data_IF_849212767517
#
_entry.id   IF_849212767517
#
_cell.length_a   1.000
_cell.length_b   1.000
_cell.length_c   1.000
_cell.angle_alpha   90.00
_cell.angle_beta   90.00
_cell.angle_gamma   90.00
#
_symmetry.space_group_name_H-M   'P 1'
#
loop_
_entity.id
_entity.type
_entity.pdbx_description
1 polymer ?
#
# COMPACT_ATOMS: atom_id res chain seq x y z
N UNK A 1 -13.23 4.86 -2.64
CA UNK A 1 -11.90 5.26 -2.75
C UNK A 1 -11.23 4.35 -3.41
N UNK A 2 -10.12 4.74 -4.30
CA UNK A 2 -9.39 3.44 -4.98
C UNK A 2 -7.82 4.25 -4.88
N UNK A 3 -6.96 3.16 -4.23
CA UNK A 3 -5.66 3.78 -4.74
C UNK A 3 -5.06 2.82 -6.16
N UNK A 4 -5.20 1.57 -6.13
CA UNK A 4 -5.16 1.29 -7.88
C UNK A 4 -3.54 0.25 -7.55
N UNK A 5 -3.53 -0.01 -5.90
CA UNK A 5 -2.38 -1.07 -5.84
C UNK A 5 -2.86 -2.28 -5.56
N UNK A 6 -2.06 -3.17 -5.96
CA UNK A 6 -2.22 -4.53 -5.52
C UNK A 6 -1.35 -5.19 -4.26
N UNK A 7 -1.60 -5.61 -3.21
CA UNK A 7 -1.20 -5.28 -2.14
C UNK A 7 -1.35 -6.72 -1.29
N UNK A 8 -0.07 -7.30 -0.56
CA UNK A 8 -0.65 -8.89 0.25
C UNK A 8 -0.46 -8.28 1.83
N UNK A 9 -0.96 -8.41 2.53
CA UNK A 9 -0.65 -7.76 4.14
C UNK A 9 0.50 -8.40 4.62
N UNK A 10 1.53 -8.27 5.53
CA UNK A 10 2.42 -8.77 6.39
C UNK A 10 1.45 -8.98 7.17
N UNK A 11 2.29 -10.05 7.69
CA UNK A 11 1.78 -10.53 8.77
C UNK A 11 2.93 -10.94 9.42
N UNK A 12 3.23 -11.35 11.11
CA UNK A 12 4.89 -12.18 11.87
C UNK A 12 4.63 -13.02 11.10
N UNK A 13 4.07 -14.28 10.86
CA UNK A 13 4.42 -15.21 9.68
C UNK A 13 5.19 -14.83 8.36
N UNK A 14 4.60 -14.27 7.37
CA UNK A 14 5.47 -13.76 6.19
C UNK A 14 6.12 -13.49 6.59
N UNK A 15 6.46 -12.12 7.17
CA UNK A 15 7.60 -11.35 7.62
C UNK A 15 8.66 -12.17 8.02
N UNK A 16 8.73 -13.08 8.80
CA UNK A 16 10.02 -14.18 9.21
C UNK A 16 10.00 -15.12 8.51
N UNK A 17 8.86 -15.32 7.93
CA UNK A 17 9.51 -16.38 6.23
C UNK A 17 10.34 -15.79 5.20
N UNK A 18 10.16 -14.66 5.04
CA UNK A 18 10.81 -14.04 3.98
C UNK A 18 11.93 -12.68 4.79
N UNK A 19 12.18 -13.19 6.16
CA UNK A 19 13.01 -12.03 6.70
C UNK A 19 13.34 -10.83 6.76
N UNK A 20 12.02 -10.57 6.60
CA UNK A 20 11.58 -8.69 6.39
C UNK A 20 11.96 -8.28 7.78
N UNK A 21 12.45 -6.79 7.86
CA UNK A 21 12.50 -6.13 9.36
C UNK A 21 10.93 -5.99 9.39
N UNK A 22 10.20 -5.61 8.46
CA UNK A 22 8.76 -5.29 8.72
C UNK A 22 7.76 -6.72 9.27
N UNK A 23 7.54 -6.66 10.11
CA UNK A 23 6.27 -7.42 10.54
C UNK A 23 5.23 -7.11 10.41
N UNK A 24 4.62 -6.00 10.29
CA UNK A 24 2.93 -5.65 9.85
C UNK A 24 3.23 -4.78 8.88
N UNK A 25 2.09 -4.80 7.93
CA UNK A 25 1.82 -3.97 6.81
C UNK A 25 1.30 -4.32 5.44
N UNK A 26 1.01 -3.33 4.17
CA UNK A 26 0.81 -4.08 3.02
C UNK A 26 2.13 -3.38 2.17
N UNK A 27 2.23 -5.49 1.32
CA UNK A 27 3.33 -5.12 0.67
C UNK A 27 3.00 -5.01 -0.70
N UNK A 28 3.19 -3.96 -1.37
CA UNK A 28 3.04 -3.92 -2.61
C UNK A 28 3.67 -4.93 -3.93
N UNK A 29 2.93 -5.92 -3.91
CA UNK A 29 3.15 -7.27 -5.20
C UNK A 29 2.50 -7.16 -6.41
N UNK A 30 2.87 -7.57 -7.31
CA UNK A 30 2.58 -7.96 -8.83
C UNK A 30 1.44 -9.31 -8.13
N UNK A 31 0.65 -9.36 -9.29
CA UNK A 31 -0.38 -10.63 -9.19
C UNK A 31 0.66 -11.93 -9.70
N UNK A 32 0.45 -13.11 -9.79
CA UNK A 32 0.49 -14.11 -10.56
C UNK A 32 1.08 -14.28 -12.04
N UNK A 33 -0.10 -13.24 -12.88
CA UNK A 33 0.38 -13.50 -14.38
C UNK A 33 1.13 -11.78 -14.14
N UNK A 34 2.17 -12.08 -15.64
CA UNK A 34 2.76 -11.14 -16.19
C UNK A 34 2.04 -10.22 -16.53
N UNK A 35 0.61 -9.82 -16.18
CA UNK A 35 -0.15 -8.96 -17.13
C UNK A 35 -0.81 -8.17 -15.81
N UNK A 36 -0.81 -8.98 -14.28
CA UNK A 36 -1.45 -8.11 -13.15
C UNK A 36 -0.18 -7.33 -12.96
N UNK A 37 -0.25 -6.02 -13.42
CA UNK A 37 0.99 -5.10 -12.28
C UNK A 37 0.33 -4.62 -11.26
N UNK A 38 1.32 -4.75 -10.24
CA UNK A 38 1.70 -4.15 -8.54
C UNK A 38 1.11 -3.07 -8.23
N UNK A 39 0.89 -1.94 -8.98
CA UNK A 39 0.42 -0.58 -9.22
C UNK A 39 -0.29 -0.32 -10.79
N UNK A 40 -1.29 -0.02 -11.08
CA UNK A 40 -2.41 0.05 -12.17
C UNK A 40 -1.93 1.61 -12.44
N UNK A 41 -1.49 1.65 -14.14
CA UNK A 41 -1.20 2.96 -14.45
C UNK A 41 -1.69 3.80 -14.36
N UNK A 42 -1.37 4.90 -13.80
CA UNK A 42 -2.38 6.16 -14.06
C UNK A 42 -3.76 6.18 -12.92
N UNK A 43 -3.12 5.28 -12.35
CA UNK A 43 -3.87 5.29 -10.63
C UNK A 43 -3.29 6.63 -9.73
N UNK A 44 -4.02 6.76 -8.58
CA UNK A 44 -3.43 7.29 -7.37
C UNK A 44 -1.86 7.29 -7.12
N UNK A 45 -1.95 5.91 -7.01
CA UNK A 45 -0.45 5.45 -6.26
C UNK A 45 0.83 5.02 -7.38
N UNK A 46 0.53 5.39 -8.56
CA UNK A 46 1.37 5.41 -9.89
C UNK A 46 1.47 7.30 -9.77
N UNK A 47 0.46 7.70 -9.51
CA UNK A 47 0.74 9.06 -9.69
C UNK A 47 1.77 9.99 -8.10
N UNK A 48 1.69 9.08 -7.20
CA UNK A 48 2.22 8.98 -6.05
C UNK A 48 4.31 8.81 -6.35
N UNK A 49 4.18 7.83 -7.32
CA UNK A 49 5.20 7.18 -7.64
C UNK A 49 5.96 5.67 -7.04
N UNK A 50 4.37 5.10 -6.50
CA UNK A 50 4.55 4.10 -5.48
C UNK A 50 5.12 2.82 -6.51
N UNK A 51 5.67 1.82 -6.03
CA UNK A 51 6.24 0.90 -7.16
C UNK A 51 6.32 -0.96 -6.10
N UNK A 52 6.69 -1.37 -6.83
CA UNK A 52 6.40 -2.87 -6.72
C UNK A 52 7.40 -3.11 -5.62
N UNK A 53 7.68 -3.45 -4.57
CA UNK A 53 8.39 -4.33 -3.21
C UNK A 53 8.21 -2.89 -2.33
N UNK A 54 7.43 -1.98 -2.28
CA UNK A 54 7.17 -1.21 -1.28
C UNK A 54 6.50 -1.74 -0.35
N UNK A 55 6.63 -1.12 0.73
CA UNK A 55 5.90 -2.08 1.93
C UNK A 55 5.00 -0.70 2.88
N UNK A 56 3.88 -0.67 2.62
CA UNK A 56 2.80 0.52 3.62
C UNK A 56 2.96 -0.17 4.72
N UNK A 57 3.57 1.05 5.77
CA UNK A 57 3.56 1.03 7.21
C UNK A 57 2.50 1.51 7.91
N UNK A 58 2.13 2.15 7.09
CA UNK A 58 1.16 3.60 8.35
C UNK A 58 0.20 4.66 6.92
N UNK A 59 -0.92 4.57 7.65
CA UNK A 59 -1.57 5.39 6.49
C UNK A 59 -2.33 6.30 7.37
N UNK A 60 -1.79 8.00 7.52
CA UNK A 60 -2.08 8.95 7.88
C UNK A 60 -2.11 9.20 9.36
N UNK A 61 -0.88 8.04 10.13
CA UNK A 61 -0.53 7.92 11.51
C UNK A 61 -1.28 6.42 11.61
N UNK A 62 -1.66 5.85 11.16
CA UNK A 62 -2.94 4.41 11.54
C UNK A 62 -1.99 3.34 11.04
N UNK A 63 -1.02 2.64 12.14
CA UNK A 63 -0.42 1.42 11.57
C UNK A 63 -1.50 0.42 11.19
N UNK A 64 -0.66 -0.20 9.79
CA UNK A 64 -1.35 -1.59 9.19
C UNK A 64 -0.97 -2.56 10.00
N UNK A 65 -2.11 -3.23 10.09
CA UNK A 65 -2.13 -4.61 11.34
C UNK A 65 -3.05 -5.81 9.99
N UNK A 66 -3.20 -6.45 11.22
CA UNK A 66 -3.79 -7.85 10.44
C UNK A 66 -5.39 -7.65 10.83
N UNK A 67 -5.71 -6.99 11.83
CA UNK A 67 -7.27 -6.06 12.29
C UNK A 67 -7.36 -5.31 11.16
N UNK A 68 -6.37 -4.29 10.63
CA UNK A 68 -6.41 -3.02 10.53
C UNK A 68 -5.65 -2.84 8.84
N UNK A 69 -6.27 -3.90 7.91
CA UNK A 69 -6.12 -3.68 6.48
C UNK A 69 -5.95 -2.49 5.60
N UNK A 70 -5.34 -2.35 4.41
CA UNK A 70 -5.01 -1.17 3.84
C UNK A 70 -6.41 -0.68 3.05
N UNK A 71 -7.02 -1.54 2.58
CA UNK A 71 -8.96 -1.70 2.34
C UNK A 71 -9.23 -0.70 2.97
N UNK A 72 -9.45 -1.53 4.71
CA UNK A 72 -9.99 -1.15 5.23
C UNK A 72 -9.90 0.48 6.06
N UNK A 73 -9.00 0.86 6.03
CA UNK A 73 -8.41 2.29 6.10
C UNK A 73 -8.88 3.17 5.16
N UNK A 74 -8.63 2.58 4.16
CA UNK A 74 -9.11 3.57 2.66
C UNK A 74 -10.54 3.47 2.68
N UNK A 75 -11.01 2.70 2.85
CA UNK A 75 -12.62 2.66 3.09
C UNK A 75 -13.67 3.38 3.68
N UNK A 76 -12.68 4.35 4.71
CA UNK A 76 -13.25 5.23 5.75
C UNK A 76 -13.16 6.66 5.35
N UNK A 77 -11.86 6.89 3.93
CA UNK A 77 -11.87 8.27 3.55
C UNK A 77 -12.69 8.27 2.46
N UNK A 78 -12.91 9.78 1.90
CA UNK A 78 -13.60 10.07 0.79
C UNK A 78 -12.52 9.83 -0.32
N UNK A 79 -13.36 9.48 -1.84
CA UNK A 79 -12.60 9.48 -3.06
C UNK A 79 -12.36 11.16 -3.01
N UNK A 80 -11.13 11.86 -3.49
CA UNK A 80 -10.20 12.94 -3.54
C UNK A 80 -9.92 13.27 -2.01
N UNK A 81 -9.78 12.57 -0.96
CA UNK A 81 -8.86 12.86 0.40
C UNK A 81 -7.50 12.46 -0.48
N UNK A 82 -6.89 13.46 0.60
CA UNK A 82 -5.58 13.33 0.26
C UNK A 82 -5.07 12.46 2.06
N UNK A 83 -4.35 11.69 1.39
CA UNK A 83 -3.58 10.69 2.70
C UNK A 83 -2.25 10.89 2.66
N UNK A 84 -1.86 10.65 3.92
CA UNK A 84 -0.26 10.55 3.77
C UNK A 84 0.10 9.04 3.85
N UNK A 85 0.70 8.72 3.48
CA UNK A 85 1.10 6.92 3.76
C UNK A 85 2.86 6.97 3.95
N UNK A 86 2.48 6.35 5.02
CA UNK A 86 4.56 5.75 5.72
C UNK A 86 4.41 4.62 4.75
N UNK A 87 5.77 4.34 3.92
CA UNK A 87 5.96 3.14 2.87
C UNK A 87 7.71 2.73 3.68
N UNK A 88 7.76 1.70 3.18
CA UNK A 88 9.50 1.25 3.57
C UNK A 88 9.84 1.10 1.90
N UNK A 89 10.71 2.02 1.50
CA UNK A 89 11.33 1.60 0.19
C UNK A 89 13.07 1.52 0.31
N UNK A 90 13.39 -0.27 -0.44
CA UNK A 90 14.97 -0.90 -0.32
C UNK A 90 15.43 -0.11 0.84
N UNK A 91 14.61 -1.09 1.92
CA UNK A 91 15.64 -0.12 3.27
C UNK A 91 15.37 1.40 3.88
N UNK A 92 14.79 1.83 3.69
CA UNK A 92 14.83 3.40 3.82
C UNK A 92 13.21 3.48 4.06
N UNK A 93 12.23 4.43 5.12
CA UNK A 93 11.08 5.09 5.17
C UNK A 93 11.15 6.13 4.53
N UNK A 94 10.04 6.17 3.70
CA UNK A 94 9.46 7.09 2.76
C UNK A 94 7.99 7.61 3.45
N UNK A 95 7.85 8.69 3.58
CA UNK A 95 6.15 9.73 3.88
C UNK A 95 5.89 10.30 2.67
N UNK A 96 4.85 9.16 1.54
CA UNK A 96 4.30 9.98 0.53
C UNK A 96 3.53 10.27 0.71
N UNK A 97 2.46 11.57 0.26
CA UNK A 97 1.44 12.32 0.17
C UNK A 97 0.45 12.15 -0.63
N UNK A 98 -0.77 11.39 -0.88
CA UNK A 98 -1.21 11.03 -2.34
C UNK A 98 -2.79 11.25 -2.46
N UNK A 99 -3.45 11.58 -2.99
CA UNK A 99 -5.50 11.63 -3.16
C UNK A 99 -5.84 10.81 -3.71
N UNK A 100 -6.29 9.98 -3.15
CA UNK A 100 -7.31 8.91 -3.45
C UNK A 100 -8.30 9.17 -4.08
N UNK A 101 -8.27 8.36 -5.51
CA UNK A 101 -9.19 8.20 -6.51
C UNK A 101 -10.72 7.46 -6.29
N UNK A 102 -11.39 8.10 -6.98
CA UNK A 102 -13.08 7.50 -7.40
C UNK A 102 -12.53 6.29 -7.69
N UNK A 103 -13.57 5.50 -7.38
CA UNK A 103 -13.44 3.97 -8.09
C UNK A 103 -14.86 3.57 -8.88
N UNK A 104 -14.20 3.80 -10.24
CA UNK A 104 -15.20 4.04 -10.92
C UNK A 104 -14.92 5.54 -12.27
N UNK A 105 -13.94 5.69 -12.40
CA UNK A 105 -13.03 6.17 -13.75
C UNK A 105 -12.38 5.73 -14.23
#
# INVERSE_FOLDING_TARGET
PWLGVRFVMLNEEIAKENNLKITQGALIARGEQRTDLAVVPGSPADKAGLVENDVILEIDGQKLTDSNSLEKIIAKYKPAEEISLKIFHKGEEKTISLKLGEFGE
#
